data_IF_051845642234
#
_entry.id   IF_051845642234
#
_cell.length_a   1.000
_cell.length_b   1.000
_cell.length_c   1.000
_cell.angle_alpha   90.00
_cell.angle_beta   90.00
_cell.angle_gamma   90.00
#
_symmetry.space_group_name_H-M   'P 1'
#
loop_
_entity.id
_entity.type
_entity.pdbx_description
1 polymer ?
#
# COMPACT_ATOMS: atom_id res chain seq x y z
N UNK A 1 12.87 -25.69 17.17
CA UNK A 1 11.71 -25.43 17.00
C UNK A 1 11.86 -24.00 17.14
N UNK A 2 12.02 -23.85 18.84
CA UNK A 2 12.34 -22.08 19.08
C UNK A 2 12.94 -21.33 18.37
N UNK A 3 14.01 -21.60 17.88
CA UNK A 3 14.61 -20.34 17.19
C UNK A 3 14.24 -20.16 15.86
N UNK A 4 13.01 -21.37 15.03
CA UNK A 4 12.38 -20.57 14.03
C UNK A 4 11.02 -19.75 14.26
N UNK A 5 10.56 -20.04 15.53
CA UNK A 5 9.16 -19.33 15.70
C UNK A 5 9.59 -17.86 16.28
N UNK A 6 10.96 -17.92 17.02
CA UNK A 6 11.22 -16.01 17.06
C UNK A 6 11.28 -15.51 15.97
N UNK A 7 12.00 -16.69 14.58
CA UNK A 7 12.49 -15.77 13.53
C UNK A 7 11.13 -15.63 12.75
N UNK A 8 9.90 -16.25 12.38
CA UNK A 8 8.95 -16.12 12.04
C UNK A 8 8.32 -14.97 12.62
N UNK A 9 8.14 -14.79 13.67
CA UNK A 9 7.69 -13.71 15.14
C UNK A 9 8.42 -12.17 15.06
N UNK A 10 9.63 -11.91 14.84
CA UNK A 10 10.60 -11.10 14.61
C UNK A 10 10.64 -10.22 13.32
N UNK A 11 10.72 -11.07 12.23
CA UNK A 11 10.84 -10.56 10.71
C UNK A 11 9.87 -11.06 9.59
N UNK A 12 9.21 -12.12 9.40
CA UNK A 12 8.26 -12.76 8.94
C UNK A 12 7.01 -11.89 8.66
N UNK A 13 6.33 -11.85 10.39
CA UNK A 13 4.83 -11.42 10.28
C UNK A 13 4.93 -10.45 10.41
N UNK A 14 6.10 -8.77 10.02
CA UNK A 14 5.99 -7.87 9.81
C UNK A 14 5.97 -7.66 8.42
N UNK A 15 6.33 -8.57 7.71
CA UNK A 15 6.37 -8.62 6.52
C UNK A 15 4.87 -8.24 5.79
N UNK A 16 4.62 -9.93 6.27
CA UNK A 16 3.16 -9.85 5.96
C UNK A 16 2.51 -9.03 6.16
N UNK A 17 2.28 -7.91 7.51
CA UNK A 17 1.22 -7.02 7.64
C UNK A 17 1.38 -5.96 7.13
N UNK A 18 2.93 -5.45 6.75
CA UNK A 18 3.12 -4.75 5.13
C UNK A 18 2.72 -4.86 3.48
N UNK A 19 2.65 -6.41 3.53
CA UNK A 19 2.21 -6.74 2.25
C UNK A 19 0.42 -6.49 2.05
N UNK A 20 0.04 -7.09 3.21
CA UNK A 20 -1.56 -6.64 3.21
C UNK A 20 -1.85 -5.01 3.47
N UNK A 21 -1.11 -4.38 4.37
CA UNK A 21 -1.47 -2.51 4.39
C UNK A 21 -1.12 -2.36 3.01
N UNK A 22 0.06 -3.11 2.58
CA UNK A 22 0.41 -2.61 1.05
C UNK A 22 -0.96 -2.33 -0.03
N UNK A 23 -1.38 -3.70 0.00
CA UNK A 23 -2.93 -4.25 -0.69
C UNK A 23 -4.02 -3.22 -0.39
N UNK A 24 -4.28 -2.81 0.84
CA UNK A 24 -5.56 -2.16 0.89
C UNK A 24 -4.68 -1.11 0.72
N UNK A 25 -3.61 -0.19 0.84
CA UNK A 25 -3.31 1.19 0.22
C UNK A 25 -3.40 1.29 -1.26
N UNK A 26 -3.31 0.32 -1.92
CA UNK A 26 -3.48 0.20 -3.07
C UNK A 26 -4.80 -0.07 -3.62
N UNK A 27 -6.09 -0.51 -3.00
CA UNK A 27 -7.43 -0.22 -2.81
C UNK A 27 -7.75 1.48 -3.20
N UNK A 28 -7.33 1.31 -2.18
CA UNK A 28 -7.73 2.77 -1.57
C UNK A 28 -7.33 4.00 -2.29
N UNK A 29 -5.92 3.43 -2.74
CA UNK A 29 -5.13 4.68 -3.77
C UNK A 29 -6.33 4.43 -5.14
N UNK A 30 -6.77 2.86 -5.35
CA UNK A 30 -8.04 2.91 -6.97
C UNK A 30 -9.01 3.59 -6.56
N UNK A 31 -9.68 3.77 -5.39
CA UNK A 31 -10.44 4.12 -4.91
C UNK A 31 -10.66 5.56 -4.97
N UNK A 32 -9.74 6.39 -4.69
CA UNK A 32 -9.56 7.58 -5.00
C UNK A 32 -9.22 8.24 -6.21
N UNK A 33 -8.65 7.79 -7.48
CA UNK A 33 -8.39 7.65 -8.58
C UNK A 33 -9.91 7.78 -9.43
N UNK A 34 -10.41 6.59 -9.08
CA UNK A 34 -11.97 6.46 -9.67
C UNK A 34 -12.87 7.75 -9.53
N UNK A 35 -12.87 8.18 -7.86
CA UNK A 35 -13.60 9.40 -7.96
C UNK A 35 -13.13 10.48 -8.03
N UNK A 36 -11.77 10.76 -8.35
CA UNK A 36 -11.12 11.95 -9.29
C UNK A 36 -11.74 12.03 -10.74
N UNK A 37 -11.99 10.52 -11.38
CA UNK A 37 -11.78 10.44 -13.00
C UNK A 37 -13.61 10.99 -12.83
N UNK A 38 -14.35 10.57 -12.21
CA UNK A 38 -15.67 10.50 -12.23
C UNK A 38 -16.22 12.24 -12.07
N UNK A 39 -15.65 12.81 -11.31
CA UNK A 39 -15.50 14.55 -10.95
C UNK A 39 -15.26 15.08 -11.74
N UNK A 40 -13.55 15.23 -12.13
CA UNK A 40 -12.68 15.47 -12.63
C UNK A 40 -11.18 15.21 -12.80
N UNK A 41 -11.19 14.84 -14.64
CA UNK A 41 -9.97 14.34 -14.42
C UNK A 41 -9.00 14.93 -14.59
N UNK A 42 -8.67 16.11 -14.18
CA UNK A 42 -8.06 17.21 -14.25
C UNK A 42 -6.94 16.89 -13.09
N UNK A 43 -7.78 16.69 -12.21
CA UNK A 43 -6.96 16.54 -10.55
C UNK A 43 -6.15 15.25 -10.45
N UNK A 44 -5.78 14.17 -11.51
CA UNK A 44 -5.09 13.54 -11.82
C UNK A 44 -3.97 13.92 -12.67
N UNK A 45 -4.04 14.76 -13.48
CA UNK A 45 -3.09 15.05 -15.06
C UNK A 45 -1.70 15.22 -14.48
N UNK A 46 -1.04 15.54 -13.37
CA UNK A 46 0.58 15.46 -13.20
C UNK A 46 0.40 14.28 -12.06
N UNK A 47 -0.30 13.56 -12.44
CA UNK A 47 -0.10 12.68 -11.02
C UNK A 47 0.20 10.69 -11.62
N UNK A 48 0.93 10.50 -11.30
CA UNK A 48 1.36 9.40 -11.85
C UNK A 48 1.71 7.94 -10.44
N UNK A 49 0.88 7.00 -10.67
CA UNK A 49 1.27 6.12 -9.54
C UNK A 49 2.89 5.86 -9.18
N UNK A 50 3.35 5.01 -8.09
CA UNK A 50 4.56 4.62 -8.52
C UNK A 50 4.87 3.48 -8.82
N UNK A 51 5.74 2.75 -9.01
CA UNK A 51 5.96 1.40 -9.66
C UNK A 51 5.49 0.34 -8.42
N UNK A 52 5.31 0.45 -7.46
CA UNK A 52 5.28 -0.43 -6.23
C UNK A 52 3.67 -0.82 -6.34
N UNK A 53 3.06 0.61 -6.94
CA UNK A 53 1.08 0.30 -7.53
C UNK A 53 1.23 -0.53 -8.43
N UNK A 54 1.88 -1.01 -9.01
CA UNK A 54 1.84 -1.73 -10.19
C UNK A 54 1.84 -3.41 -10.05
N UNK A 55 3.17 -3.74 -8.96
CA UNK A 55 3.43 -5.07 -8.74
C UNK A 55 1.85 -5.83 -8.12
N UNK A 56 2.01 -6.43 -9.05
CA UNK A 56 0.53 -7.55 -8.42
C UNK A 56 1.54 -8.68 -8.12
N UNK A 57 2.07 -8.69 -6.51
CA UNK A 57 2.81 -10.26 -6.20
C UNK A 57 1.82 -11.38 -5.69
N UNK A 58 1.88 -12.32 -6.26
CA UNK A 58 1.36 -13.19 -5.61
C UNK A 58 1.70 -13.72 -4.66
N UNK A 59 0.70 -13.23 -3.34
CA UNK A 59 1.13 -13.19 -1.84
C UNK A 59 1.55 -14.50 -1.52
N UNK A 60 0.98 -15.72 -1.57
CA UNK A 60 1.18 -17.13 -1.46
C UNK A 60 2.86 -17.39 -1.96
N UNK A 61 2.86 -17.07 -3.07
CA UNK A 61 4.61 -17.08 -4.20
C UNK A 61 5.26 -16.09 -3.05
N UNK A 62 5.44 -15.40 -2.43
CA UNK A 62 5.91 -14.23 -2.21
C UNK A 62 6.25 -14.83 -0.23
N UNK A 63 5.13 -15.29 0.22
CA UNK A 63 5.27 -15.82 1.39
C UNK A 63 6.03 -17.21 1.74
N UNK A 64 5.95 -18.17 0.65
CA UNK A 64 6.90 -19.56 0.22
C UNK A 64 8.17 -18.94 -0.08
N UNK A 65 8.42 -17.83 -0.51
CA UNK A 65 10.16 -17.44 -0.60
C UNK A 65 10.65 -16.91 0.62
N UNK A 66 9.96 -16.32 1.56
CA UNK A 66 9.99 -15.24 2.99
C UNK A 66 10.60 -16.92 3.77
N UNK A 67 9.75 -17.83 3.54
CA UNK A 67 10.11 -19.08 4.67
C UNK A 67 11.90 -19.48 4.09
N UNK A 68 12.00 -19.31 2.72
CA UNK A 68 13.28 -19.43 2.52
C UNK A 68 14.52 -18.98 2.43
N UNK A 69 14.41 -17.42 2.84
CA UNK A 69 15.29 -16.11 2.98
C UNK A 69 16.49 -16.83 4.31
N UNK A 70 17.32 -16.21 4.01
CA UNK A 70 18.23 -15.96 5.38
C UNK A 70 17.97 -14.23 6.25
N UNK A 71 18.19 -14.84 7.48
CA UNK A 71 17.63 -13.15 8.07
C UNK A 71 18.74 -11.75 7.63
N UNK A 72 19.52 -11.95 6.58
CA UNK A 72 20.34 -10.92 5.91
C UNK A 72 19.38 -10.15 4.76
N UNK A 73 18.73 -11.46 4.28
CA UNK A 73 17.51 -11.37 3.09
C UNK A 73 16.48 -10.70 3.27
N UNK A 74 15.82 -11.47 4.30
CA UNK A 74 14.15 -10.60 5.24
C UNK A 74 14.63 -9.54 5.46
N UNK A 75 15.68 -8.70 6.11
CA UNK A 75 15.77 -7.73 6.76
C UNK A 75 16.00 -6.48 5.24
N UNK A 76 16.94 -6.68 4.16
CA UNK A 76 16.66 -6.01 3.16
C UNK A 76 15.06 -6.07 2.40
N UNK A 77 14.78 -7.59 2.52
CA UNK A 77 12.97 -7.55 1.89
C UNK A 77 11.98 -6.80 2.74
N UNK A 78 12.59 -6.67 3.93
CA UNK A 78 11.93 -5.74 4.82
C UNK A 78 11.90 -4.02 4.43
N UNK A 79 13.24 -3.56 4.56
CA UNK A 79 13.53 -2.38 4.42
C UNK A 79 12.97 -2.08 2.93
N UNK A 80 12.78 -2.89 1.73
CA UNK A 80 12.35 -2.87 0.64
C UNK A 80 10.59 -2.39 0.64
N UNK A 81 10.25 -3.09 1.76
CA UNK A 81 8.85 -3.14 1.37
C UNK A 81 8.34 -2.00 2.01
N UNK A 82 8.86 -2.09 3.15
CA UNK A 82 8.69 -0.46 3.58
C UNK A 82 8.45 0.87 3.36
N UNK A 83 10.03 0.70 2.14
CA UNK A 83 10.16 1.76 1.56
C UNK A 83 8.80 1.99 0.10
N UNK A 84 8.75 1.18 -0.41
CA UNK A 84 7.15 0.54 -1.44
C UNK A 84 5.79 1.31 -0.40
N UNK A 85 5.70 0.66 0.64
CA UNK A 85 4.54 0.65 1.12
C UNK A 85 4.56 2.82 1.42
N UNK A 86 5.50 3.13 2.02
CA UNK A 86 5.52 4.85 1.73
C UNK A 86 5.37 5.26 1.18
N UNK A 87 5.78 5.25 -0.70
CA UNK A 87 5.85 5.73 -1.33
C UNK A 87 4.44 5.32 -1.86
N UNK A 88 3.63 4.60 -1.58
CA UNK A 88 2.43 4.05 -1.48
C UNK A 88 1.53 5.42 -0.85
N UNK A 89 1.86 5.20 0.26
CA UNK A 89 1.66 6.14 1.38
C UNK A 89 1.39 7.58 0.40
N UNK A 90 2.51 8.37 0.72
CA UNK A 90 2.95 9.32 -0.16
C UNK A 90 1.92 9.63 -1.30
N UNK A 91 1.62 8.93 -2.41
CA UNK A 91 0.65 8.90 -3.28
C UNK A 91 -0.45 9.14 -3.08
N UNK A 92 -1.02 8.63 -2.45
CA UNK A 92 -2.14 8.63 -1.30
C UNK A 92 -2.15 9.56 -1.10
N UNK A 93 -1.80 9.99 -0.19
CA UNK A 93 -1.76 11.75 0.14
C UNK A 93 -1.22 12.53 -0.61
N UNK A 94 -1.04 12.55 -1.68
CA UNK A 94 -0.31 13.83 -2.84
C UNK A 94 -1.95 13.79 -3.68
N UNK A 95 -2.84 12.57 -3.46
CA UNK A 95 -3.97 12.37 -4.49
C UNK A 95 -5.34 13.00 -3.84
N UNK A 96 -5.08 12.96 -2.25
CA UNK A 96 -5.70 13.36 -1.25
C UNK A 96 -5.83 15.05 -0.93
N UNK A 97 -4.55 15.63 -0.74
CA UNK A 97 -4.75 17.27 -1.14
C UNK A 97 -5.08 17.88 -2.56
N UNK A 98 -4.81 16.89 -4.18
CA UNK A 98 -5.48 17.26 -5.07
C UNK A 98 -6.83 17.50 -5.17
N UNK A 99 -7.15 16.80 -4.97
CA UNK A 99 -8.88 16.11 -3.89
C UNK A 99 -9.04 17.62 -3.24
N UNK A 100 -8.43 18.18 -2.12
CA UNK A 100 -8.61 19.34 -1.28
C UNK A 100 -9.00 20.63 -1.78
N UNK A 101 -7.77 20.57 -2.42
CA UNK A 101 -7.77 21.73 -3.82
C UNK A 101 -8.45 22.30 -4.97
N UNK A 102 -9.18 21.09 -5.24
CA UNK A 102 -10.00 21.12 -6.24
C UNK A 102 -11.38 20.54 -6.13
N UNK A 103 -11.64 20.01 -5.35
CA UNK A 103 -13.08 19.33 -5.01
C UNK A 103 -13.69 19.13 -3.79
N UNK A 104 -13.61 19.70 -2.55
CA UNK A 104 -13.01 19.19 -1.32
C UNK A 104 -14.46 18.97 -0.36
N UNK A 105 -15.66 19.03 -1.63
CA UNK A 105 -17.22 18.52 -1.19
C UNK A 105 -17.00 16.78 -1.26
N UNK A 106 -15.43 16.25 -2.05
CA UNK A 106 -15.87 14.83 -1.98
C UNK A 106 -15.03 14.14 -0.72
N UNK A 107 -13.93 14.77 0.13
CA UNK A 107 -13.57 14.12 1.37
C UNK A 107 -14.36 13.76 1.83
N UNK A 108 -15.66 14.45 2.34
CA UNK A 108 -16.73 13.38 2.59
C UNK A 108 -17.35 11.94 2.36
N UNK A 109 -17.24 11.80 1.05
CA UNK A 109 -17.47 11.11 0.42
C UNK A 109 -16.11 10.01 0.70
N UNK A 110 -15.05 10.40 0.46
CA UNK A 110 -13.94 9.60 0.61
C UNK A 110 -13.55 8.58 2.63
N UNK A 111 -13.96 10.02 3.36
CA UNK A 111 -14.10 9.57 4.91
C UNK A 111 -15.82 8.53 5.04
N UNK A 112 -15.46 8.86 4.60
CA UNK A 112 -17.27 7.48 4.85
C UNK A 112 -16.99 6.46 4.22
N UNK A 113 -16.29 6.27 2.66
CA UNK A 113 -16.01 4.85 2.97
C UNK A 113 -14.89 3.95 2.74
N UNK A 114 -13.88 4.68 3.75
CA UNK A 114 -13.17 4.58 4.81
C UNK A 114 -13.47 3.60 5.60
N UNK A 115 -14.50 4.50 6.48
CA UNK A 115 -15.14 4.14 7.66
C UNK A 115 -15.90 2.75 7.19
N UNK A 116 -16.66 3.03 6.66
CA UNK A 116 -17.15 1.61 5.75
C UNK A 116 -16.62 0.31 5.35
N UNK A 117 -15.52 0.22 5.31
CA UNK A 117 -14.24 -0.46 4.87
C UNK A 117 -13.12 -1.15 5.68
N UNK A 118 -13.80 -0.57 6.94
CA UNK A 118 -13.13 -0.88 7.92
C UNK A 118 -13.26 -2.23 9.11
#
# INVERSE_FOLDING_TARGET
>A
MLRSAILFRTMIQPLIDLDQNRSKLKLYIGHLTALCQDRDPQILHALHPPASYYQDDNQAAWEQRLQKMTPDELSQELEKCERESADLQEFANTILQQIADHCPDILEQVVNALEESS
#
